data_IF_344755662656
#
_entry.id   IF_344755662656
#
_cell.length_a   1.000
_cell.length_b   1.000
_cell.length_c   1.000
_cell.angle_alpha   90.00
_cell.angle_beta   90.00
_cell.angle_gamma   90.00
#
_symmetry.space_group_name_H-M   'P 1'
#
loop_
_entity.id
_entity.type
_entity.pdbx_description
1 polymer ?
#
# COMPACT_ATOMS: atom_id res chain seq x y z
N UNK A 1 -8.14 25.10 1.25
CA UNK A 1 -7.76 26.00 0.20
C UNK A 1 -6.60 25.55 -0.08
N UNK A 2 -6.19 25.39 -1.84
CA UNK A 2 -5.08 24.62 -2.31
C UNK A 2 -3.58 25.40 -1.11
N UNK A 3 -3.48 26.78 -0.87
CA UNK A 3 -2.83 26.82 0.07
C UNK A 3 -2.60 26.40 1.34
N UNK A 4 -3.40 25.83 2.09
CA UNK A 4 -3.75 25.31 3.24
C UNK A 4 -3.03 24.09 3.08
N UNK A 5 -3.72 23.65 2.16
CA UNK A 5 -2.76 21.83 1.74
C UNK A 5 -1.43 21.52 1.19
N UNK A 6 -0.84 23.00 0.60
CA UNK A 6 0.08 22.97 0.41
C UNK A 6 1.31 23.12 1.49
N UNK A 7 0.56 24.65 2.44
CA UNK A 7 1.49 24.53 3.84
C UNK A 7 1.44 23.56 5.19
N UNK A 8 0.45 22.47 4.83
CA UNK A 8 0.33 21.66 5.68
C UNK A 8 1.48 20.70 5.40
N UNK A 9 0.85 20.35 3.56
CA UNK A 9 2.63 19.48 3.58
C UNK A 9 3.95 20.09 3.45
N UNK A 10 4.71 21.24 3.43
CA UNK A 10 5.47 22.14 3.75
C UNK A 10 6.10 22.06 5.30
N UNK A 11 5.03 22.27 6.09
CA UNK A 11 4.90 22.03 7.69
C UNK A 11 5.47 20.36 8.03
N UNK A 12 4.58 19.42 7.34
CA UNK A 12 5.20 17.83 7.29
C UNK A 12 6.16 17.55 7.11
N UNK A 13 6.61 17.83 5.90
CA UNK A 13 8.24 17.60 5.46
C UNK A 13 9.26 18.63 5.94
N UNK A 14 9.41 19.92 6.54
CA UNK A 14 10.00 20.41 7.31
C UNK A 14 10.35 19.80 8.98
N UNK A 15 9.33 18.70 9.74
CA UNK A 15 8.80 18.07 10.71
C UNK A 15 9.90 17.25 10.81
N UNK A 16 9.54 16.49 9.69
CA UNK A 16 10.19 15.35 9.05
C UNK A 16 11.72 14.86 9.21
N UNK A 17 11.71 16.29 8.38
CA UNK A 17 13.50 16.64 8.03
C UNK A 17 14.39 16.83 9.36
N UNK A 18 13.76 17.37 10.43
CA UNK A 18 14.31 17.97 11.81
C UNK A 18 14.34 16.98 12.45
N UNK A 19 13.05 16.03 12.71
CA UNK A 19 12.87 14.76 13.64
C UNK A 19 13.41 13.55 13.23
N UNK A 20 13.63 13.19 11.56
CA UNK A 20 14.40 12.47 10.70
C UNK A 20 15.48 12.62 10.17
N UNK A 21 16.76 12.82 10.70
CA UNK A 21 18.06 13.56 10.04
C UNK A 21 17.72 12.93 9.52
N UNK A 22 18.12 13.08 7.90
CA UNK A 22 18.51 12.44 6.67
C UNK A 22 19.78 11.26 6.93
N UNK A 23 21.05 11.71 7.50
CA UNK A 23 21.85 10.96 7.39
C UNK A 23 21.85 9.50 8.39
N UNK A 24 20.98 9.85 9.40
CA UNK A 24 20.96 8.54 10.77
C UNK A 24 19.73 7.53 9.96
N UNK A 25 18.93 8.41 9.28
CA UNK A 25 17.98 7.40 8.58
C UNK A 25 17.90 7.00 7.60
N UNK A 26 19.21 6.76 6.79
CA UNK A 26 19.42 6.24 6.08
C UNK A 26 20.26 5.36 6.46
N UNK A 27 21.35 5.46 7.35
CA UNK A 27 21.92 4.50 8.23
C UNK A 27 21.42 3.62 8.44
N UNK A 28 20.19 3.70 9.43
CA UNK A 28 19.56 2.92 9.99
C UNK A 28 18.58 2.03 8.79
N UNK A 29 18.10 2.69 7.94
CA UNK A 29 17.48 2.15 7.03
C UNK A 29 18.15 0.83 5.82
N UNK A 30 19.55 1.29 5.82
CA UNK A 30 20.39 0.58 4.88
C UNK A 30 21.07 -0.70 5.79
N UNK A 31 20.65 -0.76 7.44
CA UNK A 31 20.99 -1.97 8.10
C UNK A 31 20.10 -2.68 7.68
N UNK A 32 19.11 -1.95 7.95
CA UNK A 32 17.29 -3.02 8.04
C UNK A 32 17.48 -4.10 6.83
N UNK A 33 18.04 -2.97 5.68
CA UNK A 33 17.32 -4.10 4.21
C UNK A 33 18.73 -4.53 3.74
N UNK A 34 19.71 -4.80 4.28
CA UNK A 34 20.46 -5.90 4.50
C UNK A 34 20.64 -7.05 5.29
N UNK A 35 19.47 -6.92 6.26
CA UNK A 35 18.82 -8.13 6.94
C UNK A 35 18.49 -9.34 5.60
N UNK A 36 19.12 -10.81 5.71
CA UNK A 36 18.47 -11.75 5.38
C UNK A 36 16.82 -12.05 5.15
N UNK A 37 16.45 -11.47 6.46
CA UNK A 37 15.11 -12.12 7.00
C UNK A 37 14.48 -11.09 7.26
N UNK A 38 13.37 -10.49 6.99
CA UNK A 38 12.38 -9.62 7.52
C UNK A 38 11.78 -10.08 8.85
N UNK A 39 12.14 -8.79 9.86
CA UNK A 39 12.03 -8.83 11.64
C UNK A 39 11.04 -7.72 12.00
N UNK A 40 9.55 -7.83 12.16
CA UNK A 40 8.73 -6.77 12.23
C UNK A 40 9.63 -6.16 13.89
N UNK A 41 10.10 -6.61 14.31
CA UNK A 41 10.49 -6.20 15.63
C UNK A 41 11.63 -5.22 15.47
N UNK A 42 12.96 -5.67 14.95
CA UNK A 42 13.77 -4.55 14.22
C UNK A 42 13.00 -3.37 13.54
N UNK A 43 12.32 -3.21 12.91
CA UNK A 43 11.51 -2.51 12.02
C UNK A 43 11.14 -1.38 12.92
N UNK A 44 10.07 -2.07 14.04
CA UNK A 44 9.61 -1.58 15.14
C UNK A 44 10.50 -0.20 15.99
N UNK A 45 11.54 -0.98 16.40
CA UNK A 45 12.68 -0.80 17.25
C UNK A 45 13.32 0.75 16.13
N UNK A 46 13.89 0.99 15.21
CA UNK A 46 13.91 1.40 14.22
C UNK A 46 13.15 2.36 14.28
N UNK A 47 11.63 2.49 14.20
CA UNK A 47 11.01 3.42 14.31
C UNK A 47 11.42 4.20 15.22
N UNK A 48 10.73 3.49 16.82
CA UNK A 48 10.61 3.98 18.03
C UNK A 48 11.91 4.65 18.46
N UNK A 49 12.86 4.61 18.21
CA UNK A 49 14.40 4.76 18.28
C UNK A 49 14.29 6.76 17.29
N UNK A 50 13.59 7.01 16.35
CA UNK A 50 13.14 8.15 16.25
C UNK A 50 11.55 9.42 17.12
N UNK A 51 11.68 8.61 17.73
CA UNK A 51 10.34 8.85 18.27
C UNK A 51 9.17 9.58 17.39
N UNK A 52 9.51 9.03 16.49
CA UNK A 52 8.42 9.53 14.77
C UNK A 52 7.18 8.66 14.94
N UNK A 53 5.69 9.26 14.54
CA UNK A 53 4.69 8.52 14.21
C UNK A 53 4.85 7.33 13.11
N UNK A 54 4.12 6.38 12.89
CA UNK A 54 4.07 5.29 11.62
C UNK A 54 4.21 6.07 10.10
N UNK A 55 3.33 7.39 10.31
CA UNK A 55 2.74 7.81 9.12
C UNK A 55 3.70 9.00 8.42
N UNK A 56 5.05 9.80 9.47
CA UNK A 56 5.93 10.68 9.52
C UNK A 56 7.18 9.69 8.65
N UNK A 57 7.14 8.59 9.45
CA UNK A 57 8.67 8.13 9.21
C UNK A 57 8.21 6.95 7.72
N UNK A 58 7.56 6.67 7.50
CA UNK A 58 6.99 6.48 6.12
C UNK A 58 7.23 7.45 5.53
N UNK A 59 6.39 8.82 5.15
CA UNK A 59 6.61 9.62 4.46
C UNK A 59 7.88 9.82 4.39
N UNK A 60 8.54 10.23 5.67
CA UNK A 60 10.08 10.09 5.24
C UNK A 60 11.22 9.33 4.33
N UNK A 61 10.59 8.40 4.46
CA UNK A 61 11.16 6.81 3.68
C UNK A 61 10.57 7.31 2.63
N UNK A 62 9.72 7.87 1.86
CA UNK A 62 9.13 7.77 0.68
C UNK A 62 9.57 8.78 -0.08
N UNK A 63 10.14 10.03 0.50
CA UNK A 63 11.26 10.88 0.58
C UNK A 63 12.65 10.40 0.17
N UNK A 64 13.25 9.61 0.49
CA UNK A 64 14.47 9.21 1.06
C UNK A 64 15.04 8.07 -0.07
N UNK A 65 14.41 7.40 -0.43
CA UNK A 65 14.36 5.75 -0.66
C UNK A 65 14.23 6.12 -2.70
N UNK A 66 13.95 6.84 -3.41
CA UNK A 66 14.01 6.62 -4.38
C UNK A 66 15.48 7.45 -4.67
N UNK A 67 15.61 8.64 -3.98
CA UNK A 67 16.89 8.92 -4.63
C UNK A 67 17.83 8.46 -3.86
N UNK A 68 18.14 8.13 -2.82
CA UNK A 68 19.14 7.19 -2.35
C UNK A 68 19.68 5.77 -2.29
N UNK A 69 18.65 4.86 -2.59
CA UNK A 69 18.49 3.73 -3.03
C UNK A 69 17.82 3.30 -4.38
N UNK A 70 17.45 3.83 -5.08
CA UNK A 70 16.69 3.80 -6.18
C UNK A 70 15.28 2.79 -6.29
N UNK A 71 14.92 3.25 -4.93
CA UNK A 71 13.46 2.38 -4.76
C UNK A 71 12.20 3.74 -5.56
N UNK A 72 12.67 3.77 -6.84
CA UNK A 72 11.54 5.09 -7.18
C UNK A 72 9.92 4.68 -7.69
N UNK A 73 9.42 3.35 -7.99
CA UNK A 73 8.17 3.01 -8.15
C UNK A 73 7.85 2.44 -6.51
N UNK A 74 6.67 3.29 -6.34
CA UNK A 74 6.67 3.08 -4.74
C UNK A 74 4.91 3.67 -4.83
N UNK A 75 4.09 3.15 -3.71
CA UNK A 75 3.14 3.85 -3.67
C UNK A 75 2.94 4.05 -2.05
N UNK A 76 2.76 5.12 -1.36
CA UNK A 76 2.57 5.53 -0.06
C UNK A 76 0.71 5.85 0.63
N UNK A 77 0.09 4.53 1.10
CA UNK A 77 -1.01 4.38 2.03
C UNK A 77 -1.75 4.94 3.17
N UNK A 78 -2.60 4.88 3.57
CA UNK A 78 -3.25 5.53 4.45
C UNK A 78 -4.31 5.12 4.89
N UNK A 79 -4.76 4.15 5.87
CA UNK A 79 -6.15 3.82 6.20
C UNK A 79 -6.70 4.00 7.36
N UNK A 80 -7.76 4.42 7.47
CA UNK A 80 -8.68 4.81 8.40
C UNK A 80 -9.72 3.13 8.59
N UNK A 81 -9.44 2.60 9.96
CA UNK A 81 -10.57 1.41 9.89
C UNK A 81 -11.22 2.23 11.57
N UNK A 82 -12.28 2.32 10.75
CA UNK A 82 -13.58 3.16 12.46
C UNK A 82 -14.30 1.27 12.76
N UNK A 83 -14.10 1.22 14.14
CA UNK A 83 -14.14 0.06 15.00
C UNK A 83 -15.77 -0.13 15.03
N UNK A 84 -16.90 1.39 15.18
CA UNK A 84 -18.32 1.45 15.38
C UNK A 84 -18.50 0.81 14.28
N UNK A 85 -18.25 0.19 13.06
CA UNK A 85 -19.12 0.30 12.07
C UNK A 85 -18.43 -0.74 11.17
N UNK A 86 -16.75 -0.55 11.05
CA UNK A 86 -16.29 -1.79 10.63
C UNK A 86 -15.63 -0.85 8.97
N UNK A 87 -15.94 0.06 8.82
CA UNK A 87 -15.97 0.94 7.73
C UNK A 87 -13.96 1.40 7.59
N UNK A 88 -13.51 1.13 5.95
CA UNK A 88 -12.60 1.36 6.15
C UNK A 88 -12.50 2.77 5.09
N UNK A 89 -11.89 3.65 5.41
CA UNK A 89 -11.44 4.82 4.40
C UNK A 89 -9.78 5.20 3.96
N UNK A 90 -9.48 5.05 2.75
CA UNK A 90 -8.57 5.19 2.54
C UNK A 90 -8.64 7.12 2.64
N UNK A 91 -8.06 7.50 3.09
CA UNK A 91 -7.51 8.81 3.76
C UNK A 91 -5.79 9.52 3.36
N UNK A 92 -5.12 9.08 2.72
CA UNK A 92 -3.90 9.57 2.08
C UNK A 92 -3.51 8.69 1.36
N UNK A 93 -3.19 8.99 0.27
CA UNK A 93 -2.49 8.44 -1.20
C UNK A 93 -1.06 9.23 -1.88
N UNK A 94 -0.50 8.41 -2.24
CA UNK A 94 0.75 8.43 -2.99
C UNK A 94 0.84 7.99 -3.70
N UNK A 95 1.12 7.94 -4.96
CA UNK A 95 1.51 6.65 -5.83
C UNK A 95 2.21 7.35 -6.83
N UNK A 96 3.26 6.56 -6.58
CA UNK A 96 4.81 7.02 -8.46
C UNK A 96 5.05 5.70 -8.39
N UNK A 97 4.02 4.75 -8.50
CA UNK A 97 3.96 3.49 -9.36
C UNK A 97 3.26 3.28 -10.69
N UNK A 98 3.07 1.89 -11.33
CA UNK A 98 2.42 1.99 -12.20
C UNK A 98 1.11 1.55 -12.03
N UNK A 99 0.66 1.40 -10.93
CA UNK A 99 -0.45 0.41 -10.39
C UNK A 99 -1.59 1.42 -10.20
N UNK A 100 -2.67 1.08 -11.53
CA UNK A 100 -3.85 1.59 -11.34
C UNK A 100 -4.28 1.54 -9.70
N UNK A 101 -4.80 2.43 -8.79
CA UNK A 101 -5.36 2.47 -7.86
C UNK A 101 -6.53 2.91 -8.22
N UNK A 102 -7.87 2.01 -7.43
CA UNK A 102 -9.31 2.61 -7.74
C UNK A 102 -9.59 4.01 -7.26
N UNK A 103 -9.78 4.51 -8.08
CA UNK A 103 -9.90 6.34 -7.93
C UNK A 103 -9.98 6.77 -6.62
N UNK A 104 -9.29 7.00 -5.94
CA UNK A 104 -8.84 7.74 -5.44
C UNK A 104 -9.99 8.06 -3.92
N UNK A 105 -9.65 9.19 -2.74
CA UNK A 105 -9.80 9.32 -1.74
C UNK A 105 -11.52 9.40 -2.09
N UNK A 106 -12.57 8.98 -1.16
CA UNK A 106 -14.14 9.23 -1.02
C UNK A 106 -14.73 7.92 -1.96
N UNK A 107 -13.91 6.94 -2.39
CA UNK A 107 -14.51 6.07 -3.08
C UNK A 107 -15.41 5.20 -2.44
N UNK A 108 -16.82 4.91 -3.44
CA UNK A 108 -17.80 3.68 -2.39
C UNK A 108 -17.62 2.62 -2.96
N UNK A 109 -16.09 2.38 -2.69
CA UNK A 109 -16.08 0.45 -3.23
C UNK A 109 -15.61 0.03 -1.82
N UNK A 110 -15.46 -1.28 -2.00
CA UNK A 110 -14.90 -1.90 -0.65
C UNK A 110 -13.02 -2.60 -1.34
N UNK A 111 -12.25 -1.68 -0.91
CA UNK A 111 -11.05 -2.10 -1.12
C UNK A 111 -10.54 -3.44 -0.71
N UNK A 112 -9.75 -4.24 -1.42
CA UNK A 112 -9.56 -5.72 -1.26
C UNK A 112 -9.24 -5.67 0.06
N UNK A 113 -9.70 -6.55 0.54
CA UNK A 113 -9.21 -6.62 2.19
C UNK A 113 -7.75 -7.86 2.53
N UNK A 114 -7.32 -8.45 1.33
CA UNK A 114 -6.04 -9.13 1.17
C UNK A 114 -4.90 -8.41 0.82
N UNK A 115 -5.12 -6.57 1.20
CA UNK A 115 -4.46 -5.85 0.93
C UNK A 115 -3.75 -5.72 2.42
N UNK A 116 -2.36 -5.55 2.38
CA UNK A 116 -1.73 -5.64 4.07
C UNK A 116 -1.50 -4.30 4.49
N UNK A 117 -2.19 -3.32 3.60
CA UNK A 117 -2.92 -1.88 4.56
C UNK A 117 -4.30 -2.34 5.39
N UNK A 118 -4.75 -3.54 4.97
CA UNK A 118 -5.80 -3.73 5.79
C UNK A 118 -5.79 -4.63 6.62
N UNK A 119 -5.51 -6.01 6.15
CA UNK A 119 -4.87 -7.29 7.05
C UNK A 119 -3.98 -6.48 8.34
N UNK A 120 -3.27 -5.62 8.32
CA UNK A 120 -2.61 -5.63 9.47
C UNK A 120 -3.23 -5.05 10.53
N UNK A 121 -4.76 -4.90 10.66
CA UNK A 121 -5.24 -4.45 11.15
C UNK A 121 -6.14 -5.84 11.72
N UNK A 122 -6.11 -6.89 11.63
CA UNK A 122 -6.31 -8.32 12.16
C UNK A 122 -5.58 -8.20 13.53
N UNK A 123 -6.52 -8.52 14.50
CA UNK A 123 -5.24 -8.81 15.49
C UNK A 123 -4.93 -7.07 16.56
N UNK A 124 -5.23 -6.12 16.18
CA UNK A 124 -4.70 -4.83 16.67
C UNK A 124 -5.42 -4.52 17.66
N UNK A 125 -4.92 -4.84 19.15
CA UNK A 125 -5.35 -4.28 20.30
C UNK A 125 -4.95 -2.48 20.24
N UNK A 126 -6.26 -1.73 21.37
CA UNK A 126 -6.23 -0.34 21.50
C UNK A 126 -4.66 -0.22 22.34
N UNK A 127 -4.10 0.77 21.89
CA UNK A 127 -2.52 1.35 22.54
C UNK A 127 -1.57 0.28 22.18
N UNK A 128 -1.59 -0.43 21.22
CA UNK A 128 -0.71 -1.09 20.69
C UNK A 128 -0.60 -0.55 18.56
N UNK A 129 0.26 -0.95 18.44
CA UNK A 129 1.19 -1.28 17.22
C UNK A 129 1.45 -2.34 16.86
N UNK A 130 1.26 -2.52 15.58
CA UNK A 130 1.54 -3.84 14.74
C UNK A 130 1.93 -3.73 13.62
N UNK A 131 3.55 -4.56 13.09
CA UNK A 131 3.88 -3.98 11.88
C UNK A 131 3.87 -5.43 11.07
N UNK A 132 3.72 -5.30 9.87
CA UNK A 132 3.45 -6.27 9.10
C UNK A 132 4.23 -6.24 7.11
N UNK A 133 4.50 -7.31 6.69
CA UNK A 133 4.73 -7.33 4.98
C UNK A 133 4.17 -8.00 4.93
N UNK A 134 4.57 -7.98 3.25
CA UNK A 134 3.78 -8.50 2.12
C UNK A 134 4.47 -9.05 0.83
N UNK A 135 4.27 -9.40 0.30
CA UNK A 135 4.35 -9.48 -1.47
C UNK A 135 3.42 -9.28 -2.05
N UNK A 136 2.59 -8.36 -2.51
CA UNK A 136 1.51 -8.16 -3.33
C UNK A 136 1.50 -7.91 -4.70
N UNK A 137 0.91 -8.82 -5.07
CA UNK A 137 0.69 -9.21 -7.38
C UNK A 137 -0.61 -8.67 -7.50
N UNK A 138 -0.95 -7.19 -8.20
CA UNK A 138 -2.02 -7.03 -8.65
C UNK A 138 -2.53 -7.28 -9.99
N UNK A 139 -4.02 -7.75 -9.97
CA UNK A 139 -4.17 -7.83 -11.31
C UNK A 139 -4.29 -6.67 -12.58
N UNK A 140 -4.02 -5.75 -12.37
CA UNK A 140 -3.93 -4.35 -12.83
C UNK A 140 -2.39 -4.42 -13.04
N UNK A 141 -1.45 -4.71 -12.47
CA UNK A 141 0.18 -4.65 -12.81
C UNK A 141 0.99 -6.33 -13.23
N UNK A 142 1.63 -5.92 -13.84
CA UNK A 142 2.59 -7.40 -14.26
C UNK A 142 3.74 -7.70 -12.83
N UNK A 143 4.32 -6.52 -11.90
CA UNK A 143 4.38 -5.93 -11.17
C UNK A 143 4.47 -6.91 -10.14
N UNK A 144 5.28 -7.51 -9.13
CA UNK A 144 5.45 -7.43 -7.32
C UNK A 144 5.61 -6.61 -6.96
N UNK A 145 4.63 -6.23 -5.83
CA UNK A 145 5.52 -5.21 -4.49
C UNK A 145 5.63 -5.63 -3.85
N UNK A 146 6.92 -5.01 -2.65
CA UNK A 146 7.80 -5.51 -1.62
C UNK A 146 6.25 -4.39 -0.58
N UNK A 147 5.50 -4.37 0.47
CA UNK A 147 4.76 -4.03 1.12
C UNK A 147 5.25 -4.13 2.61
N UNK A 148 6.02 -2.52 3.09
CA UNK A 148 5.87 -2.70 4.59
C UNK A 148 4.81 -1.70 4.69
N UNK A 149 4.07 -2.15 6.38
CA UNK A 149 2.58 -1.36 6.94
C UNK A 149 3.31 -1.38 8.37
N UNK A 150 2.16 -0.44 9.00
CA UNK A 150 2.15 -0.44 10.65
C UNK A 150 0.97 0.24 10.54
N UNK A 151 -0.33 -1.09 11.50
CA UNK A 151 -1.23 -0.30 11.90
C UNK A 151 -0.94 0.38 13.46
N UNK A 152 -1.70 1.15 14.08
CA UNK A 152 -1.96 1.66 15.39
C UNK A 152 -3.46 1.97 15.83
N UNK A 153 -3.38 1.80 17.32
CA UNK A 153 -4.48 2.35 17.55
C UNK A 153 -3.58 3.63 18.69
N UNK A 154 -4.26 4.41 19.39
CA UNK A 154 -3.58 5.48 19.32
C UNK A 154 -4.42 5.67 20.57
N UNK A 155 -5.19 4.66 21.22
CA UNK A 155 -6.70 4.75 22.50
C UNK A 155 -7.95 5.71 21.48
N UNK A 156 -7.98 6.37 20.70
CA UNK A 156 -9.04 6.28 19.54
C UNK A 156 -10.12 5.25 19.08
N UNK A 157 -11.07 5.85 18.83
CA UNK A 157 -12.23 4.61 18.52
C UNK A 157 -11.92 4.33 16.75
N UNK A 158 -11.15 4.62 16.06
CA UNK A 158 -10.33 4.04 14.61
C UNK A 158 -8.87 3.51 14.70
N UNK A 159 -8.81 2.53 14.15
CA UNK A 159 -7.43 2.13 13.54
C UNK A 159 -6.86 2.97 12.88
N UNK A 160 -5.57 3.22 12.82
CA UNK A 160 -4.93 3.56 11.52
C UNK A 160 -3.72 3.06 10.90
N UNK A 161 -3.67 2.93 9.68
CA UNK A 161 -2.43 2.05 8.97
C UNK A 161 -1.86 3.14 8.35
N UNK A 162 -0.56 2.38 7.83
CA UNK A 162 0.07 3.37 7.22
C UNK A 162 1.10 2.20 6.16
N UNK A 163 1.27 2.32 4.61
CA UNK A 163 1.65 1.16 4.27
C UNK A 163 2.77 1.96 2.98
N UNK A 164 3.92 1.39 3.02
CA UNK A 164 4.81 1.99 1.74
C UNK A 164 5.54 0.91 1.19
N UNK A 165 4.58 0.32 -0.46
CA UNK A 165 5.24 -0.38 -1.38
C UNK A 165 5.96 0.17 -2.06
N UNK A 166 6.88 -0.85 -2.56
CA UNK A 166 7.57 -0.70 -3.76
C UNK A 166 7.80 -1.99 -4.88
N UNK A 167 8.11 -1.73 -5.76
CA UNK A 167 8.15 -2.48 -7.03
C UNK A 167 9.21 -3.25 -7.07
N UNK A 168 9.45 -4.82 -6.67
CA UNK A 168 10.35 -5.53 -6.53
C UNK A 168 11.28 -5.74 -8.21
N UNK A 169 11.63 -4.84 -8.74
CA UNK A 169 12.11 -5.10 -9.57
C UNK A 169 14.15 -5.53 -9.32
N UNK A 170 14.69 -5.76 -10.47
CA UNK A 170 16.26 -6.24 -10.28
C UNK A 170 16.76 -5.14 -9.17
N UNK A 171 16.61 -4.01 -9.12
CA UNK A 171 17.12 -2.75 -8.09
C UNK A 171 16.93 -3.01 -6.84
N UNK A 172 15.61 -3.11 -7.15
CA UNK A 172 15.28 -3.30 -5.32
C UNK A 172 15.57 -4.37 -4.78
N UNK A 173 15.82 -5.50 -5.27
CA UNK A 173 15.78 -6.81 -5.14
C UNK A 173 17.44 -6.97 -4.22
N UNK A 174 18.21 -6.31 -5.06
CA UNK A 174 19.84 -5.53 -4.62
C UNK A 174 19.86 -4.48 -3.52
N UNK A 175 19.02 -4.30 -3.12
CA UNK A 175 18.96 -3.21 -2.08
C UNK A 175 18.65 -4.30 -0.63
N UNK A 176 17.32 -4.68 -1.14
CA UNK A 176 16.35 -5.21 0.17
C UNK A 176 16.69 -6.85 0.07
N UNK A 177 17.38 -7.09 1.54
CA UNK A 177 17.85 -8.55 1.32
C UNK A 177 17.16 -9.44 1.53
N UNK A 178 15.99 -8.80 2.38
CA UNK A 178 14.77 -9.97 2.89
C UNK A 178 13.45 -9.80 1.54
N UNK A 179 13.94 -9.17 0.55
CA UNK A 179 12.94 -9.18 -1.11
C UNK A 179 12.19 -10.27 -0.66
N UNK A 180 13.15 -11.75 -0.81
CA UNK A 180 13.28 -13.05 -1.15
C UNK A 180 13.02 -13.80 -0.12
N UNK A 181 12.78 -13.25 0.91
CA UNK A 181 12.35 -14.12 2.55
C UNK A 181 11.11 -15.17 2.35
N UNK A 182 11.11 -16.47 2.09
CA UNK A 182 10.11 -17.36 2.15
C UNK A 182 9.20 -16.96 3.09
N UNK A 183 9.74 -16.52 4.40
CA UNK A 183 8.58 -16.33 5.48
C UNK A 183 7.62 -15.03 4.72
N UNK A 184 7.82 -14.38 3.92
CA UNK A 184 6.85 -12.84 3.33
C UNK A 184 5.73 -13.45 2.90
N UNK A 185 4.69 -13.07 3.27
CA UNK A 185 3.77 -14.26 2.06
C UNK A 185 3.28 -13.09 0.88
N UNK A 186 3.23 -14.00 0.18
CA UNK A 186 3.25 -13.67 -1.25
C UNK A 186 1.42 -13.65 -1.67
N UNK A 187 0.96 -12.58 -1.73
CA UNK A 187 -0.72 -12.82 -2.30
C UNK A 187 -1.19 -12.23 -3.12
N UNK A 188 -2.48 -12.57 -4.32
CA UNK A 188 -2.54 -11.81 -5.80
C UNK A 188 -4.34 -11.12 -4.94
N UNK A 189 -4.14 -9.89 -5.41
CA UNK A 189 -4.94 -8.43 -5.09
C UNK A 189 -5.53 -8.16 -6.02
N UNK A 190 -6.78 -7.79 -6.00
CA UNK A 190 -7.65 -6.87 -6.48
C UNK A 190 -7.52 -5.26 -6.19
N UNK A 191 -7.97 -4.12 -6.72
CA UNK A 191 -8.08 -2.75 -6.49
C UNK A 191 -9.27 -2.83 -5.24
N UNK A 192 -10.33 -3.30 -5.67
CA UNK A 192 -11.82 -3.49 -5.25
C UNK A 192 -12.79 -4.27 -5.68
N UNK A 193 -13.35 -5.61 -4.25
CA UNK A 193 -14.06 -6.43 -4.79
C UNK A 193 -15.14 -5.77 -5.90
N UNK A 194 -15.77 -5.09 -5.96
CA UNK A 194 -16.09 -4.81 -7.21
C UNK A 194 -15.91 -4.57 -8.76
N UNK A 195 -14.11 -4.88 -8.87
CA UNK A 195 -13.74 -4.87 -9.81
C UNK A 195 -12.70 -5.87 -10.13
N UNK A 196 -12.81 -7.08 -8.93
CA UNK A 196 -12.03 -7.48 -8.67
C UNK A 196 -12.61 -9.01 -9.27
N UNK A 197 -11.49 -9.69 -10.30
CA UNK A 197 -12.22 -10.83 -11.58
C UNK A 197 -12.08 -12.30 -10.39
N UNK A 198 -12.00 -12.45 -9.14
CA UNK A 198 -12.22 -13.63 -8.30
C UNK A 198 -13.21 -13.51 -8.03
N UNK A 199 -13.37 -15.30 -8.30
CA UNK A 199 -15.43 -15.69 -7.77
C UNK A 199 -15.12 -15.81 -6.44
N UNK A 200 -16.11 -15.84 -5.71
CA UNK A 200 -16.63 -16.32 -3.78
C UNK A 200 -16.01 -17.20 -3.80
N UNK A 201 -15.73 -18.29 -4.58
CA UNK A 201 -14.90 -19.65 -4.34
C UNK A 201 -13.46 -19.46 -4.35
N UNK A 202 -12.95 -18.46 -4.59
CA UNK A 202 -11.31 -18.39 -4.75
C UNK A 202 -10.98 -17.02 -4.19
N UNK A 203 -11.85 -16.15 -3.61
CA UNK A 203 -11.81 -15.38 -2.49
C UNK A 203 -12.78 -14.96 -1.34
N UNK A 204 -12.15 -15.36 -0.24
CA UNK A 204 -13.47 -15.65 1.05
C UNK A 204 -13.56 -14.42 1.43
N UNK A 205 -12.31 -13.78 1.39
CA UNK A 205 -12.16 -12.57 1.84
C UNK A 205 -12.81 -11.12 1.25
N UNK A 206 -13.70 -11.46 0.37
CA UNK A 206 -14.54 -10.82 -0.86
C UNK A 206 -15.91 -10.02 0.41
N UNK A 207 -15.70 -8.83 -0.05
CA UNK A 207 -17.10 -7.59 1.31
C UNK A 207 -18.12 -7.96 -0.35
N UNK A 208 -17.83 -7.78 -1.36
CA UNK A 208 -18.71 -6.93 -2.18
C UNK A 208 -19.06 -7.76 -3.64
N UNK A 209 -19.88 -8.42 -4.81
CA UNK A 209 -19.63 -8.95 -5.71
C UNK A 209 -19.29 -7.66 -6.90
N UNK A 210 -18.70 -8.56 -7.89
CA UNK A 210 -17.69 -7.90 -8.87
C UNK A 210 -18.68 -6.99 -9.72
N UNK A 211 -19.72 -6.67 -9.79
CA UNK A 211 -20.88 -6.01 -10.30
C UNK A 211 -19.82 -5.20 -11.42
N UNK A 212 -18.64 -4.35 -11.28
CA UNK A 212 -18.12 -3.52 -12.23
C UNK A 212 -16.93 -3.90 -13.28
N UNK A 213 -16.75 -5.11 -12.61
CA UNK A 213 -15.75 -6.16 -13.42
C UNK A 213 -16.96 -6.91 -14.40
N UNK A 214 -18.08 -7.63 -13.82
CA UNK A 214 -19.15 -7.95 -14.65
C UNK A 214 -19.46 -6.64 -16.00
N UNK A 215 -19.51 -5.62 -15.41
CA UNK A 215 -19.86 -4.48 -16.40
C UNK A 215 -18.71 -3.97 -17.55
N UNK A 216 -17.57 -3.92 -16.88
CA UNK A 216 -16.87 -4.09 -18.01
C UNK A 216 -16.24 -4.80 -18.89
N UNK A 217 -16.71 -6.43 -18.62
CA UNK A 217 -17.08 -7.32 -19.05
C UNK A 217 -17.62 -7.79 -20.47
N UNK A 218 -19.13 -7.15 -20.23
CA UNK A 218 -20.27 -6.90 -20.86
C UNK A 218 -20.34 -5.92 -21.90
N UNK A 219 -19.26 -4.83 -21.25
CA UNK A 219 -18.81 -3.41 -22.36
C UNK A 219 -17.46 -4.10 -23.56
N UNK A 220 -16.66 -4.99 -22.89
CA UNK A 220 -16.24 -5.35 -23.46
C UNK A 220 -16.28 -6.66 -24.69
N UNK A 221 -17.20 -7.33 -24.42
CA UNK A 221 -18.02 -8.39 -25.39
C UNK A 221 -19.15 -7.80 -26.29
N UNK A 222 -19.76 -6.62 -26.33
CA UNK A 222 -20.22 -6.08 -27.03
C UNK A 222 -19.61 -4.72 -28.05
N UNK A 223 -18.44 -4.19 -27.16
CA UNK A 223 -17.49 -3.37 -28.47
C UNK A 223 -17.00 -4.71 -29.26
N UNK A 224 -16.47 -5.87 -29.23
CA UNK A 224 -15.84 -6.68 -29.83
C UNK A 224 -17.29 -7.42 -31.04
N UNK A 225 -18.24 -7.62 -30.63
CA UNK A 225 -19.47 -7.97 -31.85
C UNK A 225 -19.25 -6.79 -32.83
N UNK A 226 -19.54 -5.39 -32.11
CA UNK A 226 -19.42 -4.71 -32.85
C UNK A 226 -18.30 -4.33 -33.95
N UNK A 227 -17.23 -4.85 -33.37
CA UNK A 227 -15.84 -4.96 -34.28
C UNK A 227 -16.14 -5.34 -35.44
N UNK A 228 -16.68 -6.93 -34.72
CA UNK A 228 -16.83 -8.17 -35.81
C UNK A 228 -17.99 -7.47 -37.03
N UNK A 229 -19.51 -6.85 -36.34
CA UNK A 229 -20.26 -6.64 -37.14
C UNK A 229 -19.71 -5.38 -38.83
N UNK A 230 -18.57 -4.17 -37.92
CA UNK A 230 -18.37 -3.65 -38.92
C UNK A 230 -17.38 -4.22 -39.59
N UNK A 231 -16.87 -4.90 -39.62
CA UNK A 231 -15.36 -5.64 -40.49
C UNK A 231 -14.49 -5.10 -40.62
N UNK A 232 -14.30 -4.75 -39.25
CA UNK A 232 -12.69 -3.87 -38.52
C UNK A 232 -12.30 -5.57 -38.60
N UNK A 233 -11.28 -5.75 -39.22
CA UNK A 233 -10.08 -6.99 -39.03
C UNK A 233 -9.12 -6.53 -37.48
N UNK A 234 -9.49 -7.32 -36.61
CA UNK A 234 -8.35 -7.05 -35.34
C UNK A 234 -7.02 -7.31 -35.83
N UNK A 235 -6.61 -6.38 -35.68
CA UNK A 235 -4.72 -6.31 -35.66
C UNK A 235 -4.14 -7.62 -34.96
#
# INVERSE_FOLDING_TARGET
>A
TFDQVLNDFKASYFAGAVLLPRAEVLAALQEFFKCATFQAEVFQNLMNRFDATPELFFYRMSQLLPHEMGLVRSHFLRFRHDRSDGSVTLTKELNMSDLDMPAGLGLQEHFCRRWLSLRVFEGLAPGAQQVGVQRSRFFSSSGTYLCLAVAQNDGSDYDSSVTLGFLLEKGARQVIGFADDPAIPESILGGTCERCPLTQAECAERQAPPRLYEKALAAKEKRLALKELLGESTP
#
